data_IF_376566205298
#
_entry.id   IF_376566205298
#
_cell.length_a   1.000
_cell.length_b   1.000
_cell.length_c   1.000
_cell.angle_alpha   90.00
_cell.angle_beta   90.00
_cell.angle_gamma   90.00
#
_symmetry.space_group_name_H-M   'P 1'
#
loop_
_entity.id
_entity.type
_entity.pdbx_description
1 polymer ?
#
# COMPACT_ATOMS: atom_id res chain seq x y z
N UNK A 1 -1.82 36.26 -21.90
CA UNK A 1 -2.47 36.35 -20.33
C UNK A 1 -3.94 36.44 -20.49
N UNK A 2 -4.40 35.92 -19.59
CA UNK A 2 -5.94 35.82 -19.41
C UNK A 2 -6.52 36.54 -18.65
N UNK A 3 -7.23 37.83 -19.00
CA UNK A 3 -8.12 38.50 -18.24
C UNK A 3 -8.77 38.61 -16.98
N UNK A 4 -8.64 37.87 -16.22
CA UNK A 4 -9.19 36.93 -14.96
C UNK A 4 -10.33 38.31 -14.26
N UNK A 5 -9.64 39.40 -14.35
CA UNK A 5 -10.03 39.75 -13.02
C UNK A 5 -11.15 41.15 -13.65
N UNK A 6 -11.86 41.15 -12.68
CA UNK A 6 -13.68 41.35 -12.90
C UNK A 6 -14.74 40.88 -13.19
N UNK A 7 -13.58 39.56 -13.90
CA UNK A 7 -14.89 38.72 -14.42
C UNK A 7 -16.19 38.05 -13.23
N UNK A 8 -17.18 37.94 -13.57
CA UNK A 8 -18.48 36.98 -13.16
C UNK A 8 -18.25 35.79 -13.28
N UNK A 9 -18.15 35.38 -11.56
CA UNK A 9 -18.12 33.69 -11.44
C UNK A 9 -19.58 33.36 -11.00
N UNK A 10 -19.79 32.04 -10.72
CA UNK A 10 -20.75 31.81 -9.90
C UNK A 10 -20.53 30.70 -8.82
N UNK A 11 -20.36 30.45 -7.81
CA UNK A 11 -19.76 29.35 -6.87
C UNK A 11 -20.92 28.59 -6.56
N UNK A 12 -21.37 27.68 -6.73
CA UNK A 12 -22.36 26.75 -5.70
C UNK A 12 -22.89 26.63 -4.67
N UNK A 13 -22.14 27.31 -3.71
CA UNK A 13 -22.58 27.57 -2.53
C UNK A 13 -22.58 28.86 -2.42
N UNK A 14 -21.56 30.00 -3.07
CA UNK A 14 -21.93 31.79 -2.77
C UNK A 14 -22.34 32.33 -3.43
N UNK A 15 -23.36 31.57 -4.30
CA UNK A 15 -24.02 32.81 -5.69
C UNK A 15 -22.99 33.48 -6.39
N UNK A 16 -23.41 34.37 -6.91
CA UNK A 16 -22.46 35.15 -7.68
C UNK A 16 -21.31 35.89 -7.11
N UNK A 17 -20.54 35.92 -7.64
CA UNK A 17 -19.02 36.68 -7.70
C UNK A 17 -18.39 37.49 -8.90
N UNK A 18 -17.29 38.22 -8.18
CA UNK A 18 -16.58 38.88 -9.03
C UNK A 18 -14.99 38.31 -8.80
N UNK A 19 -14.37 37.88 -9.81
CA UNK A 19 -12.41 37.79 -9.44
C UNK A 19 -11.69 39.29 -9.02
N UNK A 20 -11.35 39.54 -8.28
CA UNK A 20 -10.67 40.30 -7.45
C UNK A 20 -9.16 40.23 -7.75
N UNK A 21 -8.44 39.26 -7.73
CA UNK A 21 -7.17 39.08 -7.99
C UNK A 21 -6.67 37.61 -8.49
N UNK A 22 -5.54 37.20 -8.83
CA UNK A 22 -5.00 36.18 -8.89
C UNK A 22 -3.50 36.05 -9.16
N UNK A 23 -3.31 34.86 -7.66
CA UNK A 23 -1.88 35.37 -7.39
C UNK A 23 -1.63 34.04 -6.74
N UNK A 24 -0.30 33.53 -6.84
CA UNK A 24 0.22 32.45 -5.78
C UNK A 24 -0.93 31.29 -6.49
N UNK A 25 -1.53 30.81 -7.49
CA UNK A 25 -1.76 30.06 -7.40
C UNK A 25 -3.25 29.70 -7.33
N UNK A 26 -3.80 31.01 -6.70
CA UNK A 26 -5.19 31.18 -5.51
C UNK A 26 -5.87 32.34 -6.60
N UNK A 27 -7.17 32.27 -6.94
CA UNK A 27 -8.13 33.11 -7.01
C UNK A 27 -8.98 33.81 -6.24
N UNK A 28 -9.02 35.01 -6.18
CA UNK A 28 -10.11 35.60 -4.70
C UNK A 28 -10.82 36.25 -5.47
N UNK A 29 -11.96 35.97 -5.08
CA UNK A 29 -13.60 36.04 -5.18
C UNK A 29 -13.94 36.89 -4.35
N UNK A 30 -14.74 38.35 -4.90
CA UNK A 30 -15.61 38.86 -3.66
C UNK A 30 -16.95 38.31 -4.28
N UNK A 31 -17.89 37.92 -3.20
CA UNK A 31 -19.11 37.99 -3.49
C UNK A 31 -19.74 39.17 -2.79
N UNK A 32 -21.10 39.00 -3.28
CA UNK A 32 -21.89 40.42 -3.06
C UNK A 32 -22.62 40.20 -1.59
N UNK A 33 -23.31 40.77 -0.58
CA UNK A 33 -23.55 40.96 0.59
C UNK A 33 -24.42 39.85 0.88
N UNK A 34 -24.17 38.85 1.71
CA UNK A 34 -25.03 37.65 2.22
C UNK A 34 -25.75 38.42 3.52
N UNK A 35 -26.68 38.13 4.17
CA UNK A 35 -27.49 39.23 4.83
C UNK A 35 -26.86 39.99 6.70
N UNK A 36 -25.97 40.26 6.15
CA UNK A 36 -24.96 40.83 6.70
C UNK A 36 -24.51 42.27 5.72
N UNK A 37 -24.86 42.60 5.01
CA UNK A 37 -24.85 43.91 4.31
C UNK A 37 -23.10 43.76 3.66
N UNK A 38 -22.25 43.18 4.54
CA UNK A 38 -20.83 43.55 4.08
C UNK A 38 -20.03 42.35 2.77
N UNK A 39 -19.32 42.62 1.55
CA UNK A 39 -18.78 41.95 0.68
C UNK A 39 -18.23 41.46 1.66
N UNK A 40 -17.84 39.85 1.14
CA UNK A 40 -17.53 38.87 1.55
C UNK A 40 -16.24 38.09 0.55
N UNK A 41 -14.80 38.10 0.72
CA UNK A 41 -13.84 37.43 -0.01
C UNK A 41 -13.44 36.28 0.10
N UNK A 42 -13.72 35.26 -0.53
CA UNK A 42 -13.06 33.85 -0.68
C UNK A 42 -12.07 33.61 -1.29
N UNK A 43 -10.83 32.97 -1.02
CA UNK A 43 -9.58 32.28 -2.21
C UNK A 43 -9.89 30.97 -2.12
N UNK A 44 -10.03 30.76 -3.44
CA UNK A 44 -9.95 29.22 -4.24
C UNK A 44 -8.58 28.81 -4.90
N UNK A 45 -8.42 27.25 -4.54
CA UNK A 45 -7.22 27.21 -5.86
C UNK A 45 -7.33 27.15 -7.20
N UNK A 46 -6.40 27.74 -8.11
CA UNK A 46 -6.52 28.35 -9.36
C UNK A 46 -5.65 27.17 -10.16
N UNK A 47 -6.22 26.56 -11.15
CA UNK A 47 -7.67 26.74 -11.71
C UNK A 47 -8.10 25.81 -11.46
N UNK A 48 -8.09 25.13 -10.36
CA UNK A 48 -8.68 23.43 -10.15
C UNK A 48 -10.26 23.82 -9.20
N UNK A 49 -10.35 24.93 -8.45
CA UNK A 49 -11.53 25.40 -8.35
C UNK A 49 -12.32 25.37 -9.42
N UNK A 50 -12.45 25.80 -10.82
CA UNK A 50 -13.31 26.37 -11.67
C UNK A 50 -13.84 24.73 -12.07
N UNK A 51 -13.22 23.22 -11.50
CA UNK A 51 -13.53 22.44 -11.60
C UNK A 51 -14.56 21.38 -11.43
N UNK A 52 -15.17 22.24 -10.17
CA UNK A 52 -16.13 21.66 -9.21
C UNK A 52 -16.92 22.57 -8.51
N UNK A 53 -16.24 24.28 -8.37
CA UNK A 53 -16.85 24.54 -7.66
C UNK A 53 -17.15 26.51 -8.01
N UNK A 54 -16.80 26.81 -9.29
CA UNK A 54 -16.62 28.07 -9.83
C UNK A 54 -17.10 27.76 -11.28
N UNK A 55 -18.44 28.40 -11.91
CA UNK A 55 -18.46 28.02 -12.78
C UNK A 55 -18.14 29.73 -13.76
N UNK A 56 -16.93 30.49 -14.48
CA UNK A 56 -17.32 31.66 -15.21
C UNK A 56 -18.41 31.83 -16.49
N UNK A 57 -18.98 33.03 -15.65
CA UNK A 57 -20.46 33.40 -16.52
C UNK A 57 -20.13 33.75 -18.06
N UNK A 58 -19.10 34.68 -18.33
CA UNK A 58 -17.91 34.48 -19.31
C UNK A 58 -17.96 33.35 -20.78
N UNK A 59 -18.46 33.56 -21.69
CA UNK A 59 -18.30 31.77 -22.44
C UNK A 59 -16.86 31.75 -22.97
N UNK A 60 -15.89 33.12 -23.34
CA UNK A 60 -15.21 33.39 -23.96
C UNK A 60 -13.72 32.83 -22.86
N UNK A 61 -14.12 33.58 -21.72
CA UNK A 61 -13.33 33.33 -20.61
C UNK A 61 -13.18 32.00 -20.29
N UNK A 62 -14.37 31.30 -20.16
CA UNK A 62 -14.51 30.03 -19.93
C UNK A 62 -13.87 29.11 -20.49
N UNK A 63 -14.02 29.05 -22.05
CA UNK A 63 -13.54 28.41 -22.36
C UNK A 63 -11.72 28.26 -22.57
N UNK A 64 -10.84 29.50 -22.27
CA UNK A 64 -10.42 29.67 -21.60
C UNK A 64 -9.53 28.79 -20.21
N UNK A 65 -10.01 29.57 -19.34
CA UNK A 65 -9.92 28.25 -18.58
C UNK A 65 -10.06 27.21 -18.44
N UNK A 66 -11.05 26.47 -19.03
CA UNK A 66 -11.17 25.17 -19.44
C UNK A 66 -9.96 24.69 -20.52
N UNK A 67 -9.56 24.96 -21.41
CA UNK A 67 -7.92 24.73 -21.77
C UNK A 67 -6.79 24.84 -20.57
N UNK A 68 -6.86 26.02 -20.30
CA UNK A 68 -5.60 25.66 -18.77
C UNK A 68 -5.85 24.70 -17.80
N UNK A 69 -6.88 24.10 -17.64
CA UNK A 69 -7.05 23.09 -16.62
C UNK A 69 -6.76 21.42 -17.96
N UNK A 70 -7.21 21.37 -19.03
CA UNK A 70 -7.00 20.45 -19.79
C UNK A 70 -4.88 20.44 -19.66
N UNK A 71 -4.86 21.36 -20.08
CA UNK A 71 -3.30 21.37 -20.26
C UNK A 71 -2.79 21.03 -18.87
N UNK A 72 -3.14 21.53 -17.93
CA UNK A 72 -2.37 21.56 -16.27
C UNK A 72 -2.55 19.78 -15.83
N UNK A 73 -3.95 19.39 -16.55
CA UNK A 73 -3.94 17.91 -16.48
C UNK A 73 -2.93 16.92 -17.04
N UNK A 74 -2.72 17.23 -18.38
CA UNK A 74 -1.93 16.74 -19.19
C UNK A 74 -0.72 16.67 -18.24
N UNK A 75 -0.33 17.75 -18.32
CA UNK A 75 0.92 18.26 -17.53
C UNK A 75 1.34 17.05 -16.08
N UNK A 76 0.32 17.08 -15.71
CA UNK A 76 0.17 15.96 -14.20
C UNK A 76 0.10 14.74 -14.75
N UNK A 77 -0.70 14.78 -15.42
CA UNK A 77 -0.40 12.72 -16.11
C UNK A 77 1.16 12.39 -16.98
N UNK A 78 1.16 13.46 -17.59
CA UNK A 78 2.69 13.38 -17.91
C UNK A 78 3.95 12.75 -17.05
N UNK A 79 3.88 13.84 -15.75
CA UNK A 79 4.96 13.61 -14.36
C UNK A 79 4.37 12.54 -14.39
N UNK A 80 3.02 11.97 -13.96
CA UNK A 80 3.05 10.64 -13.29
C UNK A 80 3.53 9.69 -14.16
N UNK A 81 3.33 9.80 -15.08
CA UNK A 81 4.02 8.23 -16.53
C UNK A 81 5.54 8.62 -16.20
N UNK A 82 5.97 9.95 -16.05
CA UNK A 82 7.75 9.93 -15.80
C UNK A 82 8.08 9.34 -14.39
N UNK A 83 7.38 9.78 -13.52
CA UNK A 83 7.53 8.76 -12.69
C UNK A 83 7.87 7.15 -12.54
N UNK A 84 6.50 7.04 -13.43
CA UNK A 84 6.32 5.34 -13.26
C UNK A 84 7.35 4.97 -13.84
N UNK A 85 7.38 5.61 -15.37
CA UNK A 85 9.22 5.39 -16.00
C UNK A 85 10.48 5.62 -15.23
N UNK A 86 10.65 5.97 -14.42
CA UNK A 86 12.29 6.62 -13.62
C UNK A 86 12.00 5.27 -12.51
N UNK A 87 11.00 5.15 -11.58
CA UNK A 87 10.29 4.53 -10.90
C UNK A 87 11.24 2.37 -12.04
N UNK A 88 10.43 2.55 -12.89
CA UNK A 88 10.74 1.24 -13.97
C UNK A 88 12.26 1.01 -14.15
N UNK A 89 12.68 2.27 -14.53
CA UNK A 89 13.97 2.43 -14.92
C UNK A 89 15.46 1.64 -13.48
N UNK A 90 15.02 2.38 -12.40
CA UNK A 90 15.79 2.37 -11.33
C UNK A 90 15.12 0.84 -11.25
N UNK A 91 13.97 0.07 -11.10
CA UNK A 91 13.55 -1.75 -10.70
C UNK A 91 14.83 -2.27 -11.61
N UNK A 92 15.02 -1.36 -13.24
CA UNK A 92 15.50 -2.68 -14.12
C UNK A 92 16.88 -2.55 -13.80
N UNK A 93 17.76 -1.37 -13.07
CA UNK A 93 19.25 -1.11 -12.93
C UNK A 93 19.00 -2.11 -11.85
N UNK A 94 18.58 -2.03 -10.88
CA UNK A 94 19.06 -2.23 -9.44
C UNK A 94 18.81 -3.86 -9.31
N UNK A 95 17.65 -4.63 -10.19
CA UNK A 95 18.05 -5.99 -10.72
C UNK A 95 18.98 -7.03 -11.51
N UNK A 96 20.07 -5.70 -12.52
CA UNK A 96 20.97 -6.05 -13.57
C UNK A 96 22.24 -5.63 -11.88
N UNK A 97 22.02 -4.56 -11.35
CA UNK A 97 22.98 -4.78 -10.16
C UNK A 97 22.99 -6.25 -9.28
N UNK A 98 21.95 -6.55 -8.74
CA UNK A 98 22.14 -7.87 -8.25
C UNK A 98 22.06 -8.84 -8.85
N UNK A 99 21.85 -9.58 -10.05
CA UNK A 99 22.26 -9.72 -10.71
C UNK A 99 23.93 -10.55 -11.22
N UNK A 100 24.33 -9.52 -11.61
CA UNK A 100 26.12 -9.12 -11.43
C UNK A 100 26.26 -9.69 -10.51
N UNK A 101 26.12 -9.20 -8.84
CA UNK A 101 26.84 -9.59 -7.91
C UNK A 101 26.70 -11.26 -7.32
N UNK A 102 25.34 -11.74 -7.71
CA UNK A 102 25.11 -13.36 -7.80
C UNK A 102 26.26 -14.02 -8.78
N UNK A 103 26.25 -13.30 -10.23
CA UNK A 103 27.63 -13.73 -11.39
C UNK A 103 28.95 -13.65 -10.61
N UNK A 104 29.40 -12.92 -9.57
CA UNK A 104 30.80 -12.81 -8.84
C UNK A 104 31.00 -13.90 -7.56
N UNK A 105 29.62 -14.99 -7.72
CA UNK A 105 29.77 -15.56 -6.14
C UNK A 105 30.69 -17.25 -7.14
N UNK A 106 31.31 -17.53 -6.58
CA UNK A 106 31.92 -19.05 -7.05
C UNK A 106 30.55 -20.37 -7.08
N UNK A 107 31.26 -20.85 -7.96
CA UNK A 107 30.15 -22.13 -8.22
C UNK A 107 30.10 -23.33 -7.25
N UNK A 108 29.00 -23.05 -6.33
CA UNK A 108 28.57 -23.70 -5.29
C UNK A 108 29.13 -25.51 -5.47
N UNK A 109 30.06 -26.04 -4.95
CA UNK A 109 29.97 -27.37 -4.17
C UNK A 109 29.03 -27.74 -3.74
N UNK A 110 28.14 -28.81 -3.50
CA UNK A 110 27.38 -29.41 -3.09
C UNK A 110 27.93 -29.47 -1.26
N UNK A 111 27.94 -28.09 -0.86
CA UNK A 111 27.80 -27.83 0.57
C UNK A 111 26.23 -28.73 1.21
N UNK A 112 26.74 -29.56 2.56
CA UNK A 112 24.69 -29.32 2.95
C UNK A 112 24.50 -27.96 3.15
N UNK A 113 22.76 -27.76 3.09
CA UNK A 113 22.27 -26.76 3.01
C UNK A 113 22.50 -26.16 4.37
N UNK A 114 23.21 -25.53 5.12
CA UNK A 114 22.78 -25.14 5.99
C UNK A 114 21.78 -23.72 5.79
N UNK A 115 20.63 -23.80 6.14
CA UNK A 115 19.68 -23.26 6.56
C UNK A 115 19.93 -21.34 6.54
N UNK A 116 20.66 -20.83 5.56
CA UNK A 116 21.09 -19.53 5.75
C UNK A 116 19.43 -18.85 6.24
N UNK A 117 20.11 -17.48 7.30
CA UNK A 117 18.58 -16.54 7.64
C UNK A 117 17.85 -15.79 6.80
N UNK A 118 16.77 -15.79 6.20
CA UNK A 118 16.54 -14.93 5.38
C UNK A 118 15.16 -13.99 6.23
N UNK A 119 14.66 -12.68 4.88
CA UNK A 119 13.86 -12.06 5.41
C UNK A 119 12.21 -13.26 4.57
N UNK A 120 11.41 -12.04 5.04
CA UNK A 120 10.13 -13.02 4.29
C UNK A 120 8.98 -12.23 4.04
N UNK A 121 8.73 -12.38 2.99
CA UNK A 121 7.04 -11.61 2.52
C UNK A 121 6.15 -12.38 2.02
N UNK A 122 4.77 -12.16 3.21
CA UNK A 122 3.60 -12.95 2.97
C UNK A 122 2.71 -12.42 1.69
N UNK A 123 1.81 -13.19 1.10
CA UNK A 123 0.97 -12.75 0.08
C UNK A 123 -0.32 -13.35 1.10
N UNK A 124 -0.51 -12.26 1.63
CA UNK A 124 -2.26 -11.95 2.16
C UNK A 124 -3.41 -11.81 1.38
N UNK A 125 -4.71 -12.38 1.55
CA UNK A 125 -5.63 -11.99 1.15
C UNK A 125 -6.06 -10.72 1.11
N UNK A 126 -6.77 -9.76 0.21
CA UNK A 126 -7.60 -8.39 0.87
C UNK A 126 -8.49 -8.10 2.01
N UNK A 127 -8.46 -7.71 2.66
CA UNK A 127 -9.23 -7.22 4.11
C UNK A 127 -9.16 -5.83 4.03
N UNK A 128 -10.44 -4.91 4.16
CA UNK A 128 -10.75 -3.97 4.05
C UNK A 128 -11.03 -3.49 4.97
N UNK A 129 -11.20 -4.45 5.80
CA UNK A 129 -11.37 -4.02 7.64
C UNK A 129 -12.84 -3.41 7.98
N UNK A 130 -13.41 -3.50 6.92
CA UNK A 130 -15.54 -2.83 6.74
C UNK A 130 -15.58 -1.82 6.55
N UNK A 131 -14.71 -0.98 5.77
CA UNK A 131 -14.51 0.48 4.98
C UNK A 131 -14.38 -0.02 3.79
N UNK A 132 -14.23 0.93 2.51
CA UNK A 132 -13.98 0.80 1.50
C UNK A 132 -12.87 1.28 1.30
N UNK A 133 -11.85 1.06 0.49
CA UNK A 133 -10.92 1.79 0.15
C UNK A 133 -10.03 2.09 0.95
N UNK A 134 -9.41 0.89 2.24
CA UNK A 134 -8.54 1.20 3.13
C UNK A 134 -7.54 -0.10 3.43
N UNK A 135 -6.89 -0.16 3.91
CA UNK A 135 -6.18 -1.32 3.92
C UNK A 135 -6.30 -1.85 5.56
N UNK A 136 -7.44 -2.60 5.52
CA UNK A 136 -8.32 -2.85 7.11
C UNK A 136 -7.15 -4.01 7.60
N UNK A 137 -7.34 -5.10 7.52
CA UNK A 137 -6.58 -6.06 8.08
C UNK A 137 -6.55 -6.16 9.81
N UNK A 138 -7.90 -5.48 10.26
CA UNK A 138 -8.23 -5.16 11.48
C UNK A 138 -9.72 -4.63 11.75
N UNK A 139 -10.33 -5.89 11.24
CA UNK A 139 -11.69 -5.55 10.95
C UNK A 139 -12.36 -6.99 10.12
N UNK A 140 -13.75 -7.29 10.26
CA UNK A 140 -14.25 -7.93 9.33
C UNK A 140 -14.86 -7.21 7.91
N UNK A 141 -14.57 -7.77 7.09
CA UNK A 141 -14.35 -7.15 5.80
C UNK A 141 -15.77 -6.75 5.19
N UNK A 142 -15.69 -5.73 4.56
CA UNK A 142 -17.05 -5.14 4.23
C UNK A 142 -17.68 -5.76 3.36
N UNK A 143 -19.38 -6.09 2.91
CA UNK A 143 -19.84 -6.72 2.01
C UNK A 143 -19.66 -6.72 0.61
N UNK A 144 -18.72 -5.83 -0.12
CA UNK A 144 -18.81 -5.61 -0.86
C UNK A 144 -16.89 -6.49 -1.42
N UNK A 145 -16.07 -6.38 -0.02
CA UNK A 145 -15.20 -7.22 -0.40
C UNK A 145 -15.06 -8.43 0.23
N UNK A 146 -16.30 -9.09 1.14
CA UNK A 146 -16.74 -10.41 1.08
C UNK A 146 -17.25 -11.02 -0.27
N UNK A 147 -17.92 -10.08 -1.23
CA UNK A 147 -18.69 -11.27 -2.10
C UNK A 147 -17.66 -10.34 -3.00
N UNK A 148 -16.43 -9.81 -3.34
CA UNK A 148 -15.36 -10.02 -4.12
C UNK A 148 -14.26 -11.24 -4.00
N UNK A 149 -14.26 -11.36 -2.61
CA UNK A 149 -13.32 -12.74 -1.88
C UNK A 149 -13.68 -13.86 -2.13
N UNK A 150 -15.22 -14.42 -2.61
CA UNK A 150 -15.77 -14.89 -2.18
C UNK A 150 -16.02 -15.61 -4.01
N UNK A 151 -16.80 -14.64 -4.58
CA UNK A 151 -17.07 -14.89 -6.27
C UNK A 151 -16.03 -14.46 -6.84
N UNK A 152 -15.52 -13.31 -7.02
CA UNK A 152 -14.55 -12.90 -8.01
C UNK A 152 -12.76 -13.57 -7.96
N UNK A 153 -12.54 -13.91 -6.67
CA UNK A 153 -11.46 -14.11 -6.56
C UNK A 153 -11.33 -15.57 -6.30
N UNK A 154 -12.68 -16.18 -5.71
CA UNK A 154 -12.19 -17.60 -4.89
C UNK A 154 -11.50 -18.07 -4.05
N UNK A 155 -11.48 -16.91 -3.39
CA UNK A 155 -10.63 -17.87 -1.97
C UNK A 155 -10.92 -18.73 -1.34
N UNK A 156 -10.09 -19.72 -1.10
CA UNK A 156 -10.14 -21.14 -0.78
C UNK A 156 -11.18 -20.70 0.58
N UNK A 157 -10.57 -20.42 1.92
CA UNK A 157 -10.90 -20.04 3.23
C UNK A 157 -12.13 -18.92 2.97
N UNK A 158 -12.55 -18.01 2.30
CA UNK A 158 -13.74 -17.50 1.92
C UNK A 158 -14.53 -17.96 1.48
N UNK A 159 -14.28 -18.78 0.57
CA UNK A 159 -15.48 -19.72 0.08
C UNK A 159 -15.80 -21.14 0.90
N UNK A 160 -14.96 -21.40 2.23
CA UNK A 160 -15.19 -22.41 2.75
C UNK A 160 -16.59 -22.47 3.49
N UNK A 161 -17.92 -23.25 3.50
CA UNK A 161 -18.56 -23.57 4.41
C UNK A 161 -18.43 -23.08 6.04
N UNK A 162 -17.17 -23.64 6.78
CA UNK A 162 -16.31 -23.10 7.90
C UNK A 162 -16.05 -21.55 7.96
N UNK A 163 -16.34 -20.55 6.70
CA UNK A 163 -15.96 -19.39 6.97
C UNK A 163 -17.31 -18.62 7.41
N UNK A 164 -16.99 -18.07 8.35
CA UNK A 164 -17.97 -16.97 8.24
C UNK A 164 -18.74 -15.98 7.79
N UNK A 165 -17.96 -15.54 7.12
CA UNK A 165 -17.89 -14.72 6.18
C UNK A 165 -19.29 -15.24 4.68
N UNK A 166 -18.74 -16.65 4.80
CA UNK A 166 -19.45 -17.55 3.87
C UNK A 166 -20.72 -17.82 4.18
N UNK A 167 -21.20 -18.05 5.17
CA UNK A 167 -22.15 -18.62 6.22
C UNK A 167 -22.89 -16.61 6.41
N UNK A 168 -22.38 -15.99 6.04
CA UNK A 168 -23.07 -14.46 6.06
C UNK A 168 -23.96 -14.10 4.65
N UNK A 169 -22.68 -14.52 3.57
CA UNK A 169 -23.02 -14.20 2.50
C UNK A 169 -24.29 -15.08 2.06
N UNK A 170 -24.61 -16.85 2.88
CA UNK A 170 -25.30 -17.39 2.51
C UNK A 170 -26.39 -17.40 3.44
N UNK A 171 -26.73 -16.13 4.43
CA UNK A 171 -27.92 -15.82 4.98
C UNK A 171 -27.74 -16.69 6.19
N UNK A 172 -26.54 -17.69 6.81
CA UNK A 172 -27.01 -18.94 7.74
C UNK A 172 -26.65 -17.92 8.93
N UNK A 173 -25.87 -16.72 9.33
CA UNK A 173 -25.94 -15.90 10.09
C UNK A 173 -26.03 -14.40 9.59
N UNK A 174 -26.72 -13.68 10.55
CA UNK A 174 -26.43 -11.96 10.11
C UNK A 174 -25.14 -11.34 10.20
N UNK A 175 -25.54 -9.60 9.82
CA UNK A 175 -24.19 -9.31 10.03
C UNK A 175 -23.81 -8.84 11.58
N UNK A 176 -24.64 -8.47 12.23
CA UNK A 176 -24.35 -8.73 14.08
C UNK A 176 -23.29 -9.63 14.28
N UNK A 177 -23.86 -11.21 14.06
CA UNK A 177 -23.40 -12.45 14.72
C UNK A 177 -21.87 -12.25 13.91
N UNK A 178 -21.91 -11.97 12.32
CA UNK A 178 -20.66 -12.21 12.33
C UNK A 178 -19.51 -10.94 12.38
N UNK A 179 -19.95 -9.63 12.72
CA UNK A 179 -19.11 -8.86 13.52
C UNK A 179 -18.26 -9.12 14.56
N UNK A 180 -19.16 -9.50 15.75
CA UNK A 180 -19.31 -9.97 17.15
C UNK A 180 -18.38 -11.11 17.17
N UNK A 181 -18.09 -12.01 16.22
CA UNK A 181 -16.99 -12.99 16.05
C UNK A 181 -15.51 -12.86 16.69
N UNK A 182 -15.26 -11.37 15.89
CA UNK A 182 -14.11 -10.83 15.96
C UNK A 182 -13.70 -10.65 17.52
N UNK A 183 -14.51 -10.23 18.27
CA UNK A 183 -14.52 -10.19 19.83
C UNK A 183 -14.15 -11.54 20.28
N UNK A 184 -15.11 -12.50 19.64
CA UNK A 184 -14.89 -14.12 20.48
C UNK A 184 -13.15 -14.31 19.65
N UNK A 185 -12.67 -13.95 19.08
CA UNK A 185 -11.29 -14.07 18.36
C UNK A 185 -11.40 -14.73 17.67
N UNK A 186 -12.94 -15.22 17.29
CA UNK A 186 -13.35 -16.64 15.83
C UNK A 186 -13.37 -15.92 14.40
N UNK A 187 -13.05 -14.31 14.37
CA UNK A 187 -13.03 -13.94 13.09
C UNK A 187 -12.10 -14.72 12.24
N UNK A 188 -11.93 -14.14 10.72
CA UNK A 188 -10.58 -14.71 9.74
C UNK A 188 -9.54 -14.37 10.11
N UNK A 189 -8.64 -15.29 9.75
CA UNK A 189 -7.37 -15.02 10.32
C UNK A 189 -6.46 -13.23 9.71
N UNK A 190 -7.07 -12.99 8.60
CA UNK A 190 -6.88 -11.48 7.85
C UNK A 190 -7.17 -10.64 8.77
N UNK A 191 -8.50 -10.47 9.01
CA UNK A 191 -9.32 -9.27 9.58
C UNK A 191 -8.93 -9.32 11.12
N UNK A 192 -7.77 -10.44 11.47
CA UNK A 192 -7.13 -9.89 13.05
C UNK A 192 -5.69 -9.79 13.07
N UNK A 193 -4.65 -9.62 11.80
CA UNK A 193 -4.05 -9.88 11.56
C UNK A 193 -2.96 -8.21 12.39
N UNK A 194 -3.61 -6.98 11.75
CA UNK A 194 -2.58 -6.06 12.37
C UNK A 194 -2.74 -5.82 13.73
N UNK A 195 -3.76 -6.60 14.63
CA UNK A 195 -4.28 -6.13 15.90
C UNK A 195 -3.00 -7.45 16.43
N UNK A 196 -2.66 -8.74 15.86
CA UNK A 196 -1.90 -9.91 16.76
C UNK A 196 -0.60 -9.72 16.26
N UNK A 197 -0.46 -8.99 15.00
CA UNK A 197 0.89 -9.04 14.28
C UNK A 197 1.92 -10.79 14.01
N UNK A 198 0.68 -11.60 14.17
CA UNK A 198 0.92 -12.94 13.91
C UNK A 198 0.65 -13.27 12.31
N UNK A 199 1.80 -13.82 11.40
CA UNK A 199 1.63 -14.58 10.35
C UNK A 199 1.74 -16.14 10.29
N UNK A 200 1.11 -16.67 10.22
CA UNK A 200 1.13 -18.39 9.72
C UNK A 200 1.63 -18.72 8.17
N UNK A 201 2.41 -19.62 8.23
CA UNK A 201 2.46 -20.20 7.12
C UNK A 201 2.12 -20.53 5.93
N UNK A 202 1.01 -20.96 6.64
CA UNK A 202 -0.77 -21.65 6.24
C UNK A 202 -0.35 -23.07 6.18
N UNK A 203 -1.28 -23.47 5.02
CA UNK A 203 -1.60 -25.17 4.75
C UNK A 203 -1.65 -25.36 3.56
N UNK A 204 -1.14 -26.32 3.05
CA UNK A 204 -1.54 -26.97 1.56
C UNK A 204 -2.71 -27.73 1.41
N UNK A 205 -3.42 -27.50 0.58
CA UNK A 205 -5.06 -28.64 0.54
C UNK A 205 -4.66 -29.66 0.23
N UNK A 206 -3.18 -30.50 0.69
CA UNK A 206 -3.40 -31.88 1.19
C UNK A 206 -3.91 -31.89 2.96
N UNK A 207 -4.05 -30.89 3.76
CA UNK A 207 -4.17 -31.02 4.87
C UNK A 207 -2.39 -30.93 5.82
N UNK A 208 -1.51 -30.75 4.68
CA UNK A 208 -0.08 -30.72 5.27
C UNK A 208 0.21 -29.11 5.71
N UNK A 209 0.86 -28.69 6.83
CA UNK A 209 1.42 -27.64 7.16
C UNK A 209 2.57 -26.88 6.63
N UNK A 210 2.72 -25.64 6.38
CA UNK A 210 3.88 -25.56 6.08
C UNK A 210 4.75 -24.98 6.80
N UNK A 211 6.41 -24.73 6.68
CA UNK A 211 7.14 -24.44 7.19
C UNK A 211 8.16 -22.95 7.14
N UNK A 212 8.34 -22.58 7.88
CA UNK A 212 8.99 -21.65 7.86
C UNK A 212 10.62 -21.39 8.47
N UNK A 213 11.23 -22.06 7.23
CA UNK A 213 12.36 -22.59 7.40
C UNK A 213 13.65 -21.55 7.66
N UNK A 214 13.80 -20.39 6.99
CA UNK A 214 14.89 -19.05 6.84
C UNK A 214 13.89 -18.19 7.62
N UNK A 215 13.24 -17.58 7.74
CA UNK A 215 13.21 -16.26 9.00
C UNK A 215 13.17 -16.95 10.13
N UNK A 216 13.80 -16.11 11.37
CA UNK A 216 14.27 -15.95 12.13
C UNK A 216 14.19 -14.56 12.76
N UNK A 217 14.29 -14.79 14.34
CA UNK A 217 14.86 -13.61 15.20
C UNK A 217 15.50 -12.41 14.48
N UNK A 218 14.69 -11.41 14.23
CA UNK A 218 15.28 -9.74 13.60
C UNK A 218 15.33 -10.05 12.06
N UNK A 219 14.68 -11.33 11.53
CA UNK A 219 14.27 -10.99 10.45
C UNK A 219 13.55 -10.11 10.01
N UNK A 220 12.92 -9.40 9.04
CA UNK A 220 12.15 -8.31 8.13
C UNK A 220 11.03 -9.20 7.96
N UNK A 221 9.49 -9.51 8.30
CA UNK A 221 8.52 -9.61 7.80
C UNK A 221 7.96 -8.62 7.17
N UNK A 222 7.61 -8.68 6.08
CA UNK A 222 6.53 -7.94 4.87
C UNK A 222 5.64 -8.47 4.49
N UNK A 223 4.38 -7.59 5.02
CA UNK A 223 2.96 -7.88 4.49
C UNK A 223 2.64 -7.36 3.55
N UNK A 224 2.13 -8.10 2.42
CA UNK A 224 1.57 -7.95 1.21
C UNK A 224 0.43 -8.34 0.65
N UNK A 225 -0.38 -7.25 -0.31
CA UNK A 225 -1.69 -7.71 -0.71
C UNK A 225 -1.70 -7.51 -2.34
N UNK A 226 -3.15 -7.63 -2.60
CA UNK A 226 -3.60 -6.71 -4.06
C UNK A 226 -4.80 -6.31 -3.20
N UNK A 227 -4.95 -5.32 -4.30
CA UNK A 227 -5.87 -4.59 -4.44
C UNK A 227 -7.25 -5.68 -4.74
N UNK A 228 -8.39 -4.91 -4.87
CA UNK A 228 -9.57 -5.40 -5.80
C UNK A 228 -9.45 -5.26 -7.07
N UNK A 229 -9.36 -5.84 -7.65
CA UNK A 229 -9.25 -5.84 -9.72
C UNK A 229 -7.99 -5.48 -9.72
N UNK A 230 -7.10 -5.72 -9.06
CA UNK A 230 -5.51 -5.05 -10.14
C UNK A 230 -4.66 -6.09 -10.38
N UNK A 231 -3.83 -6.14 -11.06
CA UNK A 231 -2.66 -7.49 -11.83
C UNK A 231 -1.93 -7.65 -10.59
N UNK A 232 -1.55 -9.10 -10.47
CA UNK A 232 -0.06 -9.26 -9.32
C UNK A 232 0.44 -8.32 -9.54
N UNK A 233 1.12 -7.95 -10.50
CA UNK A 233 2.41 -6.68 -10.91
C UNK A 233 2.05 -5.25 -9.52
N UNK A 234 0.77 -4.91 -9.87
CA UNK A 234 0.40 -4.07 -8.74
C UNK A 234 0.40 -4.33 -7.33
N UNK A 235 0.62 -5.79 -6.78
CA UNK A 235 1.10 -6.22 -5.52
C UNK A 235 1.67 -5.03 -4.36
N UNK A 236 1.33 -4.90 -3.28
CA UNK A 236 1.54 -3.63 -2.48
C UNK A 236 2.14 -4.23 -1.30
N UNK A 237 2.94 -3.39 -0.50
CA UNK A 237 3.59 -3.65 0.67
C UNK A 237 2.60 -2.90 1.25
N UNK A 238 1.89 -3.19 2.75
CA UNK A 238 1.15 -2.37 3.54
C UNK A 238 1.30 -2.33 4.88
N UNK A 239 2.50 -3.63 5.52
CA UNK A 239 3.28 -3.56 6.81
C UNK A 239 3.88 -4.45 6.65
N UNK A 240 5.20 -4.41 7.54
CA UNK A 240 6.51 -4.55 7.95
C UNK A 240 6.91 -4.92 9.42
N UNK A 241 7.53 -5.58 9.97
CA UNK A 241 8.03 -5.94 11.50
C UNK A 241 8.94 -6.40 11.58
N UNK A 242 9.91 -6.35 12.68
CA UNK A 242 10.90 -7.20 12.87
C UNK A 242 10.53 -8.23 13.64
N UNK A 243 10.46 -9.76 13.01
CA UNK A 243 10.25 -10.73 13.99
C UNK A 243 10.80 -10.92 15.29
N UNK A 244 10.56 -10.93 16.44
CA UNK A 244 10.88 -11.59 17.29
C UNK A 244 10.11 -13.24 18.39
N UNK A 245 9.28 -13.26 17.68
CA UNK A 245 8.62 -14.44 17.87
C UNK A 245 9.05 -15.36 16.24
N UNK A 246 8.72 -17.03 16.70
CA UNK A 246 9.09 -17.66 15.30
C UNK A 246 8.76 -19.08 15.90
N UNK A 247 7.58 -20.21 14.68
CA UNK A 247 7.55 -21.36 15.03
C UNK A 247 8.01 -21.85 13.97
N UNK A 248 9.02 -22.95 13.27
CA UNK A 248 9.26 -23.40 11.97
C UNK A 248 8.25 -24.13 11.44
N UNK A 249 7.69 -24.31 12.53
CA UNK A 249 6.33 -25.58 12.41
C UNK A 249 6.82 -26.67 11.65
N UNK A 250 6.26 -28.23 11.35
CA UNK A 250 6.04 -29.11 10.65
C UNK A 250 4.72 -29.58 10.04
N UNK A 251 4.75 -30.38 10.08
CA UNK A 251 3.73 -31.16 8.97
C UNK A 251 2.38 -31.71 9.20
N UNK A 252 2.37 -31.25 10.40
CA UNK A 252 0.61 -31.36 11.86
C UNK A 252 0.88 -29.94 12.48
N UNK A 253 1.80 -28.62 12.36
CA UNK A 253 1.78 -27.63 12.63
C UNK A 253 2.02 -26.15 11.93
N UNK A 254 1.52 -25.84 11.48
CA UNK A 254 1.78 -24.18 10.69
C UNK A 254 2.79 -23.83 11.50
N UNK A 255 4.20 -23.06 10.95
CA UNK A 255 4.89 -22.40 11.36
C UNK A 255 4.36 -20.85 11.30
N UNK A 256 5.01 -19.58 12.16
CA UNK A 256 4.40 -18.71 11.74
C UNK A 256 5.61 -17.72 12.71
N UNK A 257 5.12 -16.46 11.83
CA UNK A 257 6.07 -15.42 12.98
C UNK A 257 5.62 -14.12 13.38
N UNK A 258 5.84 -13.69 14.81
CA UNK A 258 5.24 -12.32 15.18
C UNK A 258 5.75 -11.49 16.04
N UNK A 259 5.63 -10.02 15.70
CA UNK A 259 5.88 -9.53 17.04
C UNK A 259 5.15 -8.94 18.12
N UNK A 260 5.45 -8.78 18.71
CA UNK A 260 5.41 -7.87 20.00
C UNK A 260 5.68 -6.83 20.31
N UNK A 261 7.03 -6.68 20.29
CA UNK A 261 7.91 -4.65 19.98
C UNK A 261 7.27 -3.99 18.88
N UNK A 262 7.97 -2.93 19.04
CA UNK A 262 6.85 -1.40 18.36
C UNK A 262 8.11 -1.43 17.30
N UNK A 263 8.79 -2.05 17.07
CA UNK A 263 9.59 -2.41 15.65
C UNK A 263 8.37 -2.76 14.48
N UNK A 264 7.64 -1.83 14.63
CA UNK A 264 6.73 -2.58 13.17
C UNK A 264 5.68 -0.65 12.57
N UNK A 265 5.34 -1.01 11.33
CA UNK A 265 4.84 -0.29 10.66
C UNK A 265 3.91 -0.55 9.61
N UNK A 266 2.41 0.26 9.67
CA UNK A 266 1.97 -0.11 8.86
C UNK A 266 1.75 1.29 7.85
N UNK A 267 0.87 1.16 6.47
CA UNK A 267 1.33 1.52 5.87
C UNK A 267 -0.30 2.34 5.46
N UNK A 268 -0.79 3.52 5.33
CA UNK A 268 -1.69 4.03 4.89
C UNK A 268 -2.15 3.49 3.28
N UNK A 269 -3.34 3.45 2.69
CA UNK A 269 -3.38 2.71 1.44
C UNK A 269 -2.69 3.63 0.18
N UNK A 270 -2.48 5.59 0.44
CA UNK A 270 -1.50 6.24 -0.56
C UNK A 270 -0.29 5.42 -0.38
N UNK A 271 0.32 5.66 0.99
CA UNK A 271 1.66 4.94 1.22
C UNK A 271 1.97 3.87 0.37
N UNK A 272 1.15 2.97 0.81
CA UNK A 272 1.15 1.53 0.75
C UNK A 272 1.39 1.46 -0.97
N UNK A 273 0.49 2.49 -1.96
CA UNK A 273 0.32 2.20 -3.46
C UNK A 273 1.64 2.71 -4.09
N UNK A 274 2.63 3.38 -2.99
CA UNK A 274 3.65 3.85 -3.36
C UNK A 274 5.14 3.01 -3.10
N UNK A 275 4.99 1.45 -2.13
CA UNK A 275 5.34 0.42 -2.12
C UNK A 275 4.93 -0.59 -2.83
N UNK A 276 5.12 -1.29 -3.98
CA UNK A 276 4.77 -1.83 -5.05
C UNK A 276 6.22 -2.93 -4.57
N UNK A 277 5.36 -4.38 -3.97
CA UNK A 277 6.35 -5.37 -4.15
C UNK A 277 7.03 -6.00 -4.72
N UNK A 278 6.59 -5.75 -6.48
CA UNK A 278 7.93 -6.30 -7.23
C UNK A 278 9.14 -5.35 -7.60
N UNK A 279 8.91 -4.21 -6.44
CA UNK A 279 10.16 -3.44 -6.72
C UNK A 279 11.44 -3.76 -5.98
N UNK A 280 10.99 -4.80 -5.24
CA UNK A 280 12.01 -5.34 -4.07
C UNK A 280 12.23 -7.11 -4.57
N UNK A 281 11.52 -7.56 -5.05
CA UNK A 281 11.82 -8.73 -5.67
C UNK A 281 11.29 -9.15 -7.06
N UNK A 282 12.70 -9.78 -7.37
CA UNK A 282 13.10 -10.81 -8.29
C UNK A 282 12.40 -12.08 -8.24
N UNK A 283 12.46 -12.85 -9.32
CA UNK A 283 11.93 -14.36 -9.63
C UNK A 283 13.68 -15.15 -9.86
N UNK A 284 13.45 -16.00 -9.17
CA UNK A 284 14.80 -17.09 -8.90
C UNK A 284 15.52 -16.65 -10.73
N UNK A 285 14.71 -16.89 -11.66
CA UNK A 285 14.64 -16.86 -13.10
C UNK A 285 15.76 -15.42 -13.79
N UNK A 286 15.38 -14.55 -13.18
CA UNK A 286 16.01 -13.11 -13.50
C UNK A 286 15.14 -12.14 -14.54
N UNK A 287 13.92 -13.08 -15.16
CA UNK A 287 12.95 -12.57 -15.90
C UNK A 287 12.39 -12.02 -14.95
N UNK A 288 11.97 -10.63 -14.99
CA UNK A 288 10.70 -9.57 -14.34
C UNK A 288 9.37 -10.00 -14.83
N UNK A 289 8.67 -11.08 -14.31
CA UNK A 289 7.16 -11.39 -14.17
C UNK A 289 6.78 -11.41 -12.90
N UNK A 290 6.21 -10.50 -12.65
CA UNK A 290 5.67 -10.16 -11.43
C UNK A 290 4.48 -11.31 -11.14
N UNK A 291 4.80 -12.60 -10.85
CA UNK A 291 4.05 -13.98 -10.68
C UNK A 291 4.49 -14.41 -9.21
N UNK A 292 3.39 -14.74 -8.90
CA UNK A 292 3.69 -15.27 -7.06
C UNK A 292 3.58 -16.47 -7.04
N UNK A 293 2.89 -17.13 -7.64
CA UNK A 293 2.65 -18.29 -8.00
C UNK A 293 1.40 -18.83 -7.00
N UNK A 294 1.02 -20.06 -6.28
CA UNK A 294 0.33 -21.12 -5.27
C UNK A 294 1.26 -20.71 -3.78
N UNK A 295 2.64 -20.78 -3.80
CA UNK A 295 3.10 -19.93 -2.17
C UNK A 295 2.41 -18.99 -1.29
N UNK A 296 2.72 -19.11 -0.19
CA UNK A 296 2.50 -17.89 0.48
C UNK A 296 3.21 -16.89 1.28
N UNK A 297 4.02 -17.34 0.77
CA UNK A 297 5.49 -16.17 1.37
C UNK A 297 6.85 -16.71 0.05
N UNK A 298 7.57 -15.72 0.22
CA UNK A 298 8.64 -15.62 -0.37
C UNK A 298 9.83 -15.09 0.59
N UNK A 299 10.93 -16.18 0.67
CA UNK A 299 12.22 -15.03 1.11
C UNK A 299 12.65 -14.17 0.39
N UNK A 300 12.93 -13.19 0.78
CA UNK A 300 13.94 -11.87 0.57
C UNK A 300 15.61 -12.12 1.19
N UNK A 301 16.42 -11.60 0.51
CA UNK A 301 17.86 -11.19 1.15
C UNK A 301 17.84 -10.12 1.72
N UNK A 302 18.85 -9.63 2.35
CA UNK A 302 19.03 -8.53 3.31
C UNK A 302 19.37 -7.61 2.39
N UNK A 303 20.23 -7.60 1.17
CA UNK A 303 19.97 -6.18 0.11
C UNK A 303 18.87 -5.62 -0.19
N UNK A 304 17.65 -6.55 -0.16
CA UNK A 304 16.10 -6.64 -0.53
C UNK A 304 15.43 -5.48 0.80
N UNK A 305 16.00 -6.41 2.25
CA UNK A 305 15.14 -5.36 2.97
C UNK A 305 15.52 -4.46 3.58
N UNK A 306 17.09 -4.32 3.29
CA UNK A 306 17.31 -2.92 3.29
C UNK A 306 16.64 -1.67 2.35
N UNK A 307 16.68 -2.29 0.98
CA UNK A 307 16.47 -1.23 -0.02
C UNK A 307 15.29 -0.98 0.12
N UNK A 308 14.30 -1.53 0.82
CA UNK A 308 12.98 -1.38 0.80
C UNK A 308 12.59 -0.90 2.67
N UNK A 309 13.40 -1.14 3.49
CA UNK A 309 13.17 -0.26 4.88
C UNK A 309 14.00 1.40 4.42
N UNK A 310 15.05 1.26 3.48
CA UNK A 310 15.25 2.76 3.05
C UNK A 310 13.93 3.79 2.62
N UNK A 311 13.29 3.09 1.93
CA UNK A 311 11.95 3.73 0.57
C UNK A 311 10.92 3.67 2.07
N UNK A 312 10.86 3.17 2.60
CA UNK A 312 9.24 2.95 3.93
C UNK A 312 10.37 4.76 4.77
N UNK A 313 11.06 4.39 4.95
CA UNK A 313 11.83 5.85 5.28
C UNK A 313 12.01 7.03 5.20
N UNK A 314 11.46 7.35 3.27
CA UNK A 314 11.61 8.18 2.90
C UNK A 314 9.79 8.52 3.08
N UNK A 315 8.74 7.47 2.97
CA UNK A 315 7.72 7.61 2.77
C UNK A 315 6.93 8.16 3.94
N UNK A 316 7.65 7.73 5.34
CA UNK A 316 7.47 8.39 6.50
C UNK A 316 8.06 9.50 6.59
N UNK A 317 8.62 10.18 6.21
CA UNK A 317 9.76 11.67 6.49
C UNK A 317 9.12 12.55 6.66
N UNK A 318 7.88 12.98 6.64
CA UNK A 318 6.81 14.23 6.84
C UNK A 318 5.57 13.99 7.75
N UNK A 319 5.76 12.23 7.94
CA UNK A 319 4.70 11.70 8.87
C UNK A 319 5.26 11.93 10.49
N UNK A 320 4.34 11.23 11.55
CA UNK A 320 4.88 11.24 12.79
C UNK A 320 5.35 10.11 13.08
N UNK A 321 5.65 9.17 12.38
CA UNK A 321 6.34 8.25 12.21
C UNK A 321 7.50 8.03 12.14
N UNK A 322 7.66 9.49 11.24
CA UNK A 322 9.37 9.64 10.65
C UNK A 322 10.18 8.70 11.43
N UNK A 323 10.31 9.16 13.04
CA UNK A 323 11.69 8.52 13.70
C UNK A 323 11.45 6.94 13.74
N UNK A 324 9.77 6.21 14.10
CA UNK A 324 9.90 4.51 14.03
C UNK A 324 10.55 4.59 12.74
N UNK A 325 10.27 4.90 11.91
CA UNK A 325 10.51 4.04 9.88
C UNK A 325 12.09 3.89 10.35
N UNK A 326 12.74 5.48 10.83
CA UNK A 326 14.30 5.16 10.91
C UNK A 326 14.84 4.36 12.05
N UNK A 327 14.46 4.25 13.03
CA UNK A 327 14.21 3.52 14.21
C UNK A 327 14.37 2.03 13.71
N UNK A 328 13.61 1.48 12.92
CA UNK A 328 13.35 0.32 12.66
C UNK A 328 14.45 -0.46 11.70
N UNK A 329 14.67 0.82 10.53
CA UNK A 329 15.88 0.30 9.37
C UNK A 329 17.07 0.48 10.12
N UNK A 330 17.44 1.20 11.39
CA UNK A 330 18.17 0.92 12.36
C UNK A 330 18.87 -0.23 13.01
N UNK A 331 17.87 -0.18 13.77
CA UNK A 331 17.23 -2.04 14.71
C UNK A 331 17.97 -2.74 13.25
N UNK A 332 17.43 -2.62 12.33
CA UNK A 332 17.40 -3.84 11.57
C UNK A 332 18.84 -4.36 11.18
N UNK A 333 19.48 -3.19 10.63
CA UNK A 333 21.11 -3.15 10.33
C UNK A 333 22.17 -3.44 11.55
N UNK A 334 21.01 -2.97 12.92
CA UNK A 334 22.55 -3.45 14.12
C UNK A 334 22.37 -4.85 14.47
N UNK A 335 21.26 -5.02 13.96
CA UNK A 335 20.39 -6.71 14.88
C UNK A 335 21.29 -7.82 13.60
N UNK A 336 21.28 -7.34 12.71
CA UNK A 336 21.84 -8.41 11.35
C UNK A 336 23.34 -8.07 10.55
N UNK A 337 24.20 -6.54 11.23
CA UNK A 337 25.63 -6.55 11.44
C UNK A 337 25.60 -6.09 10.08
N UNK A 338 24.74 -5.13 9.35
CA UNK A 338 24.70 -5.01 7.91
C UNK A 338 25.86 -3.05 8.42
N UNK A 339 26.04 -2.82 7.67
CA UNK A 339 26.08 -1.41 7.28
C UNK A 339 25.74 -0.49 6.22
N UNK A 340 25.49 0.43 7.17
CA UNK A 340 24.12 1.59 6.14
C UNK A 340 24.63 2.29 4.79
N UNK A 341 26.08 2.45 4.68
CA UNK A 341 26.61 3.05 4.11
C UNK A 341 26.92 2.33 2.76
N UNK A 342 26.88 1.12 2.67
CA UNK A 342 26.67 -0.04 1.62
C UNK A 342 25.93 0.07 0.33
N UNK A 343 24.68 0.76 0.89
CA UNK A 343 23.41 0.55 -0.24
C UNK A 343 23.56 1.67 -0.84
N UNK A 344 23.67 2.82 -0.76
CA UNK A 344 23.21 3.88 -1.56
C UNK A 344 24.45 4.32 -2.73
N UNK A 345 24.52 3.68 -3.92
CA UNK A 345 24.58 3.75 -5.15
C UNK A 345 23.61 3.69 -6.48
#
# INVERSE_FOLDING_TARGET
MIELIKAAVTHKTFGTGKIKEVENGHVVIEFGASDSGEPTEKKFVYPDAFKKFLKINDPAIAEQVDSLIKIKDVEEDKRRELEEHEKREKRVAHIKALEESKKKLPAKTKAKKTNTRQNIAFKLNYCDGGAPEQIGFNGVCSDATIRYNIEKEKRVWCGSKECLCSQYLNGDIDRTALDDSLVDGSGCYESQLLKSWKVMAGGDGDGKTRKIKSARRNSLAVLTTRLPNTKEAERIIFGVFLIDDVLEGNDRESGYVSTQSTNKITLTLEEAKNMQFWNYHANATGKVSAKWGSGLFRYMDDTQAVALLQDLMKIKQDTPEAQLAKDLLESYCRNNHIELSTVSQ
#
